data_IF_562210580343
#
_entry.id   IF_562210580343
#
_cell.length_a   1.000
_cell.length_b   1.000
_cell.length_c   1.000
_cell.angle_alpha   90.00
_cell.angle_beta   90.00
_cell.angle_gamma   90.00
#
_symmetry.space_group_name_H-M   'P 1'
#
loop_
_entity.id
_entity.type
_entity.pdbx_description
1 polymer ?
#
# COMPACT_ATOMS: atom_id res chain seq x y z
N UNK A 1 -64.11 16.75 -2.96
CA UNK A 1 -62.60 16.56 -2.40
C UNK A 1 -61.75 16.56 -3.48
N UNK A 2 -60.59 16.83 -2.69
CA UNK A 2 -58.98 17.74 -3.44
C UNK A 2 -59.32 19.51 -3.54
N UNK A 3 -58.68 20.05 -2.90
CA UNK A 3 -57.97 21.15 -3.56
C UNK A 3 -56.58 20.92 -2.87
N UNK A 4 -55.58 21.17 -4.12
CA UNK A 4 -53.92 21.01 -3.85
C UNK A 4 -53.79 21.83 -3.63
N UNK A 5 -53.00 21.88 -2.01
CA UNK A 5 -51.59 22.72 -1.34
C UNK A 5 -50.51 22.99 -2.30
N UNK A 6 -50.97 24.28 -3.03
CA UNK A 6 -49.39 24.90 -3.77
C UNK A 6 -48.75 24.97 -2.53
N UNK A 7 -47.88 24.24 -1.90
CA UNK A 7 -46.52 24.77 -1.25
C UNK A 7 -45.88 25.80 -1.83
N UNK A 8 -45.83 27.05 -1.65
CA UNK A 8 -45.34 28.10 -1.52
C UNK A 8 -43.51 28.66 -1.23
N UNK A 9 -42.95 28.16 -1.95
CA UNK A 9 -41.33 27.66 -2.54
C UNK A 9 -40.85 29.42 -2.40
N UNK A 10 -40.10 29.97 -1.64
CA UNK A 10 -39.97 31.14 -1.76
C UNK A 10 -38.29 31.72 -2.74
N UNK A 11 -38.93 32.60 -3.67
CA UNK A 11 -37.76 32.67 -5.11
C UNK A 11 -36.41 32.94 -4.16
N UNK A 12 -35.90 32.84 -3.53
CA UNK A 12 -34.95 33.37 -3.00
C UNK A 12 -33.98 32.16 -2.62
N UNK A 13 -34.39 31.01 -2.44
CA UNK A 13 -33.89 29.97 -1.68
C UNK A 13 -33.32 29.46 -3.17
N UNK A 14 -33.82 29.35 -3.96
CA UNK A 14 -33.21 28.66 -5.08
C UNK A 14 -31.72 29.62 -5.88
N UNK A 15 -31.97 30.89 -5.63
CA UNK A 15 -30.84 31.52 -6.13
C UNK A 15 -29.50 31.52 -5.47
N UNK A 16 -29.51 31.32 -4.47
CA UNK A 16 -28.46 30.38 -3.47
C UNK A 16 -27.94 29.47 -3.55
N UNK A 17 -29.05 28.34 -3.84
CA UNK A 17 -28.53 26.59 -3.91
C UNK A 17 -28.30 26.52 -5.03
N UNK A 18 -28.46 27.52 -6.00
CA UNK A 18 -27.66 27.65 -8.09
C UNK A 18 -26.75 28.02 -8.01
N UNK A 19 -26.09 29.33 -6.98
CA UNK A 19 -25.04 29.72 -7.11
C UNK A 19 -23.98 28.49 -5.86
N UNK A 20 -24.41 27.82 -5.52
CA UNK A 20 -23.46 27.08 -4.33
C UNK A 20 -23.40 25.64 -5.56
N UNK A 21 -24.22 25.04 -6.09
CA UNK A 21 -23.89 24.05 -7.40
C UNK A 21 -23.03 24.69 -8.12
N UNK A 22 -23.32 25.84 -9.15
CA UNK A 22 -22.34 26.33 -9.98
C UNK A 22 -21.23 26.85 -9.81
N UNK A 23 -20.98 27.01 -8.20
CA UNK A 23 -19.35 27.42 -7.67
C UNK A 23 -18.68 25.83 -7.42
N UNK A 24 -19.18 24.84 -7.48
CA UNK A 24 -18.74 23.81 -7.30
C UNK A 24 -18.47 22.83 -8.30
N UNK A 25 -19.03 23.29 -9.79
CA UNK A 25 -19.25 22.67 -10.79
C UNK A 25 -18.23 23.54 -11.19
N UNK A 26 -17.73 24.79 -10.89
CA UNK A 26 -16.79 25.71 -11.54
C UNK A 26 -15.32 25.94 -10.68
N UNK A 27 -15.34 25.17 -9.74
CA UNK A 27 -14.04 24.68 -9.01
C UNK A 27 -13.30 23.51 -9.99
N UNK A 28 -12.12 23.89 -10.47
CA UNK A 28 -11.78 23.38 -11.44
C UNK A 28 -11.71 22.06 -10.13
N UNK A 29 -11.52 20.47 -10.96
CA UNK A 29 -11.26 19.60 -9.89
C UNK A 29 -9.86 19.50 -10.03
N UNK A 30 -9.26 19.57 -8.40
CA UNK A 30 -7.94 19.75 -8.35
C UNK A 30 -7.02 18.23 -8.67
N UNK A 31 -6.70 17.93 -10.38
CA UNK A 31 -6.25 17.02 -10.29
C UNK A 31 -4.77 16.65 -10.07
N UNK A 32 -4.82 17.32 -8.38
CA UNK A 32 -3.74 16.99 -7.38
C UNK A 32 -3.20 15.91 -8.03
N UNK A 33 -2.07 14.98 -8.48
CA UNK A 33 -1.88 14.11 -9.67
C UNK A 33 -1.57 13.44 -8.05
N UNK A 34 -2.79 12.75 -7.00
CA UNK A 34 -1.97 11.98 -6.28
C UNK A 34 -2.78 10.25 -6.83
N UNK A 35 -1.90 10.08 -7.98
CA UNK A 35 -2.67 8.82 -8.43
C UNK A 35 -1.90 7.46 -7.44
N UNK A 36 -2.35 6.97 -6.90
CA UNK A 36 -1.57 6.13 -6.08
C UNK A 36 -0.28 5.06 -7.13
N UNK A 37 0.77 4.83 -6.29
CA UNK A 37 1.36 4.27 -7.08
C UNK A 37 2.15 2.54 -6.46
N UNK A 38 2.24 1.90 -7.43
CA UNK A 38 2.92 0.54 -7.12
C UNK A 38 4.38 0.32 -6.82
N UNK A 39 4.13 -0.43 -5.32
CA UNK A 39 5.66 -0.99 -4.74
C UNK A 39 6.59 -1.76 -5.75
N UNK A 40 7.66 -1.34 -5.75
CA UNK A 40 8.90 -2.14 -6.42
C UNK A 40 9.09 -3.12 -5.32
N UNK A 41 9.30 -4.47 -5.42
CA UNK A 41 9.72 -5.28 -4.29
C UNK A 41 10.60 -6.36 -4.79
N UNK A 42 11.81 -6.06 -3.84
CA UNK A 42 12.86 -7.26 -3.98
C UNK A 42 13.16 -7.41 -2.56
N UNK A 43 13.87 -8.72 -2.84
CA UNK A 43 14.31 -10.11 -1.44
C UNK A 43 16.16 -9.85 -1.92
N UNK A 44 16.65 -9.86 -0.77
CA UNK A 44 17.66 -10.17 -1.03
C UNK A 44 18.12 -10.64 0.54
N UNK A 45 19.78 -11.40 0.56
CA UNK A 45 20.35 -11.95 2.02
C UNK A 45 21.04 -10.49 2.63
N UNK A 46 21.32 -9.80 3.42
CA UNK A 46 21.19 -8.92 3.91
C UNK A 46 23.14 -8.93 4.03
N UNK A 47 23.68 -10.32 3.99
CA UNK A 47 25.10 -11.09 3.75
C UNK A 47 24.87 -12.51 3.50
N UNK A 48 26.12 -13.02 3.17
CA UNK A 48 26.83 -14.19 2.34
C UNK A 48 26.04 -15.26 3.27
N UNK A 49 25.31 -15.98 2.54
CA UNK A 49 23.91 -16.74 2.97
C UNK A 49 25.28 -18.25 3.33
N UNK A 50 25.01 -18.83 4.88
CA UNK A 50 25.57 -20.05 5.54
C UNK A 50 24.33 -20.54 5.89
N UNK A 51 23.90 -22.22 5.10
CA UNK A 51 23.64 -22.96 5.75
C UNK A 51 23.52 -23.40 7.07
N UNK A 52 22.50 -23.52 8.14
CA UNK A 52 22.43 -23.94 9.05
C UNK A 52 22.38 -23.01 10.43
N UNK A 53 23.06 -22.00 9.75
CA UNK A 53 23.05 -20.74 11.12
C UNK A 53 21.69 -19.80 10.81
N UNK A 54 22.26 -18.59 11.80
CA UNK A 54 21.11 -17.75 11.59
C UNK A 54 21.68 -16.50 10.37
N UNK A 55 20.59 -16.45 9.25
CA UNK A 55 20.87 -15.53 8.31
C UNK A 55 19.86 -14.04 8.59
N UNK A 56 19.88 -13.43 7.47
CA UNK A 56 18.76 -12.57 7.84
C UNK A 56 18.51 -12.23 6.08
N UNK A 57 17.42 -12.39 5.83
CA UNK A 57 16.79 -12.02 4.17
C UNK A 57 15.94 -10.59 4.52
N UNK A 58 15.87 -9.68 4.04
CA UNK A 58 15.57 -8.15 3.85
C UNK A 58 14.23 -8.31 1.99
N UNK A 59 12.98 -8.09 2.76
CA UNK A 59 12.40 -7.23 1.88
C UNK A 59 11.99 -5.99 1.62
N UNK A 60 12.63 -5.43 0.47
CA UNK A 60 12.92 -4.10 0.26
C UNK A 60 11.59 -3.67 -0.23
N UNK A 61 10.52 -2.85 0.14
CA UNK A 61 9.25 -2.51 -0.55
C UNK A 61 9.99 -0.42 -0.88
N UNK A 62 9.61 -0.33 -1.59
CA UNK A 62 9.92 0.77 -2.71
C UNK A 62 8.98 1.77 -3.47
N UNK A 63 9.50 2.72 -3.80
CA UNK A 63 8.47 3.67 -4.83
C UNK A 63 7.25 3.59 -4.61
N UNK A 64 6.47 3.50 -3.57
CA UNK A 64 5.29 3.38 -3.33
C UNK A 64 4.32 4.61 -2.76
N UNK A 65 3.29 4.71 -3.20
CA UNK A 65 2.15 6.01 -2.27
C UNK A 65 0.69 5.27 -2.38
N UNK A 66 -0.26 5.62 -1.29
CA UNK A 66 0.25 6.43 -0.26
C UNK A 66 1.29 5.46 1.17
N UNK A 67 1.50 6.20 1.85
CA UNK A 67 2.12 5.44 2.75
C UNK A 67 1.77 4.00 3.81
N UNK A 68 0.62 4.00 3.28
CA UNK A 68 -0.29 2.68 4.19
C UNK A 68 0.07 0.55 3.30
N UNK A 69 0.62 0.27 3.84
CA UNK A 69 1.02 -0.69 3.26
C UNK A 69 1.01 -1.91 4.33
N UNK A 70 0.88 -3.24 4.24
CA UNK A 70 0.89 -4.43 4.49
C UNK A 70 1.83 -5.38 4.23
N UNK A 71 2.73 -5.67 4.77
CA UNK A 71 4.12 -6.78 4.20
C UNK A 71 4.15 -7.75 4.98
N UNK A 72 4.45 -8.96 4.89
CA UNK A 72 3.99 -10.30 5.06
C UNK A 72 5.30 -11.39 4.81
N UNK A 73 5.82 -12.51 5.92
CA UNK A 73 6.36 -13.03 5.36
C UNK A 73 5.80 -14.56 5.52
N UNK A 74 6.17 -15.69 4.69
CA UNK A 74 5.78 -16.36 4.46
C UNK A 74 7.40 -17.82 4.31
N UNK A 75 6.75 -19.01 4.61
CA UNK A 75 7.89 -19.90 4.51
C UNK A 75 7.13 -21.31 4.10
N UNK A 76 7.53 -21.80 3.30
CA UNK A 76 6.49 -22.52 2.24
C UNK A 76 4.98 -22.42 2.54
N UNK A 77 4.58 -21.34 2.44
CA UNK A 77 3.28 -20.88 1.99
C UNK A 77 2.80 -20.30 3.77
N UNK A 78 3.22 -21.18 4.80
CA UNK A 78 2.96 -20.79 5.87
C UNK A 78 3.49 -19.84 6.26
N UNK A 79 2.65 -18.87 6.82
CA UNK A 79 2.54 -17.58 7.37
C UNK A 79 3.60 -17.52 8.52
N UNK A 80 4.63 -16.47 8.78
CA UNK A 80 5.35 -16.24 10.02
C UNK A 80 4.96 -15.20 10.59
N UNK A 81 5.12 -15.52 11.86
CA UNK A 81 5.55 -14.00 12.89
C UNK A 81 6.34 -13.57 13.99
N UNK A 82 7.26 -14.85 13.78
CA UNK A 82 8.51 -14.69 14.51
C UNK A 82 9.51 -14.43 14.08
N UNK A 83 10.56 -13.47 14.03
CA UNK A 83 11.69 -12.89 13.56
C UNK A 83 11.83 -11.77 12.35
N UNK A 84 10.26 -11.14 12.49
CA UNK A 84 9.61 -10.10 11.69
C UNK A 84 10.41 -9.12 12.21
N UNK A 85 11.16 -8.11 11.64
CA UNK A 85 11.51 -6.76 12.00
C UNK A 85 11.35 -5.95 10.88
N UNK A 86 10.78 -4.72 11.38
CA UNK A 86 11.05 -3.62 9.96
C UNK A 86 10.98 -2.36 10.45
N UNK A 87 11.72 -1.33 9.63
CA UNK A 87 12.09 -0.26 9.88
C UNK A 87 10.82 0.58 9.57
N UNK A 88 11.13 1.65 10.51
CA UNK A 88 9.99 2.38 10.22
C UNK A 88 10.03 2.89 8.48
N UNK A 89 8.38 3.73 8.02
CA UNK A 89 8.55 4.16 7.05
C UNK A 89 9.16 5.04 6.78
N UNK A 90 9.74 5.34 5.86
CA UNK A 90 10.67 6.15 4.90
C UNK A 90 10.04 6.94 4.06
N UNK A 91 9.60 8.22 4.04
CA UNK A 91 9.24 9.35 2.89
C UNK A 91 10.63 9.68 2.04
N UNK A 92 10.59 9.54 0.85
CA UNK A 92 11.68 10.18 -0.56
C UNK A 92 11.17 11.48 -0.36
N UNK A 93 11.95 11.81 -1.24
CA UNK A 93 12.30 13.53 -1.77
C UNK A 93 11.31 13.72 -2.47
N UNK A 94 10.28 12.73 -3.44
CA UNK A 94 9.62 12.60 -4.44
C UNK A 94 7.97 12.45 -3.88
N UNK A 95 7.83 12.64 -2.85
CA UNK A 95 6.68 12.06 -2.17
C UNK A 95 5.86 10.51 -2.28
N UNK A 96 6.93 9.77 -2.52
CA UNK A 96 7.23 8.30 -2.55
C UNK A 96 7.43 8.10 -0.87
N UNK A 97 7.05 6.42 -0.89
CA UNK A 97 7.71 6.22 0.61
C UNK A 97 8.41 4.82 0.12
N UNK A 98 9.73 4.17 1.05
CA UNK A 98 9.86 3.09 1.10
C UNK A 98 10.13 2.48 2.73
N UNK A 99 10.16 0.88 3.11
CA UNK A 99 9.94 0.12 3.83
C UNK A 99 11.48 -1.16 3.88
N UNK A 100 11.86 -1.31 4.94
CA UNK A 100 12.12 -2.42 4.88
C UNK A 100 11.91 -3.46 5.86
N UNK A 101 11.70 -4.62 5.41
CA UNK A 101 11.20 -5.94 6.67
C UNK A 101 11.89 -7.11 6.65
N UNK A 102 12.72 -6.85 7.29
CA UNK A 102 13.98 -8.11 7.86
C UNK A 102 12.92 -9.60 8.34
N UNK A 103 13.43 -10.11 7.75
CA UNK A 103 13.29 -12.11 8.53
C UNK A 103 14.41 -12.50 8.82
N UNK A 104 14.75 -12.29 10.19
CA UNK A 104 15.50 -13.78 10.77
C UNK A 104 15.27 -14.99 10.78
N UNK A 105 16.09 -15.74 10.72
CA UNK A 105 15.76 -17.05 10.77
C UNK A 105 17.23 -18.22 10.08
N UNK A 106 16.88 -19.10 10.49
CA UNK A 106 18.14 -20.08 9.95
C UNK A 106 17.40 -21.08 8.92
N UNK A 107 18.40 -20.86 7.91
CA UNK A 107 17.98 -21.30 6.62
C UNK A 107 18.54 -22.84 6.90
N UNK A 108 17.65 -23.65 5.64
CA UNK A 108 17.40 -24.74 5.29
C UNK A 108 17.43 -25.14 4.03
N UNK A 109 18.19 -26.09 3.48
CA UNK A 109 17.88 -26.32 1.77
C UNK A 109 16.32 -26.91 1.57
N UNK A 110 15.78 -25.89 0.35
CA UNK A 110 14.81 -26.31 -0.02
C UNK A 110 13.51 -25.59 0.01
N UNK A 111 13.66 -24.84 1.59
CA UNK A 111 12.89 -23.77 1.99
C UNK A 111 12.60 -22.72 0.82
N UNK A 112 11.33 -21.99 0.94
CA UNK A 112 11.13 -21.21 0.33
C UNK A 112 10.61 -20.23 1.12
N UNK A 113 11.09 -19.06 0.65
CA UNK A 113 10.30 -17.81 1.53
C UNK A 113 10.01 -16.79 0.86
N UNK A 114 8.74 -16.12 0.94
CA UNK A 114 7.83 -15.24 0.31
C UNK A 114 7.68 -14.13 1.03
N UNK A 115 7.85 -12.99 0.49
CA UNK A 115 7.70 -11.75 0.78
C UNK A 115 6.22 -11.04 -0.13
N UNK A 116 5.15 -11.48 0.74
CA UNK A 116 3.93 -10.69 0.62
C UNK A 116 3.31 -8.92 0.67
N UNK A 117 3.47 -8.26 -0.50
CA UNK A 117 2.71 -7.14 -0.05
C UNK A 117 1.44 -7.00 -0.64
N UNK A 118 0.59 -6.58 0.42
CA UNK A 118 -0.72 -5.31 0.22
C UNK A 118 -0.36 -3.64 0.13
N UNK A 119 -0.77 -3.34 -0.67
CA UNK A 119 -0.62 -1.74 -0.69
C UNK A 119 -2.15 -1.51 -2.06
N UNK A 120 -2.87 -0.13 -1.56
CA UNK A 120 -4.12 0.28 -1.76
C UNK A 120 -3.61 0.55 -3.86
N UNK A 121 -3.01 0.94 -4.41
CA UNK A 121 -2.20 0.80 -5.93
C UNK A 121 -2.19 -0.42 -6.07
N UNK A 122 -2.48 -1.36 -5.70
CA UNK A 122 -2.61 -3.06 -6.41
C UNK A 122 -4.00 -3.46 -6.22
N UNK A 123 -4.35 -4.28 -7.42
CA UNK A 123 -5.50 -4.76 -7.92
C UNK A 123 -5.44 -6.49 -6.74
N UNK A 124 -3.88 -6.92 -7.06
CA UNK A 124 -3.70 -8.20 -6.50
C UNK A 124 -2.85 -7.74 -5.53
N UNK A 125 -2.31 -8.39 -4.40
CA UNK A 125 -1.00 -8.65 -3.74
C UNK A 125 0.10 -9.04 -4.84
N UNK A 126 1.03 -8.51 -4.15
CA UNK A 126 2.52 -8.52 -4.97
C UNK A 126 3.45 -9.73 -4.06
N UNK A 127 3.54 -11.10 -4.83
CA UNK A 127 4.42 -12.07 -3.89
C UNK A 127 5.57 -12.15 -4.64
N UNK A 128 6.69 -12.04 -4.06
CA UNK A 128 8.21 -12.05 -4.71
C UNK A 128 8.55 -13.79 -3.75
N UNK A 129 9.14 -14.80 -4.47
CA UNK A 129 10.15 -15.60 -3.60
C UNK A 129 11.32 -15.44 -3.59
N UNK A 130 11.85 -16.26 -2.65
CA UNK A 130 13.29 -16.37 -2.76
C UNK A 130 13.99 -17.41 -2.40
N UNK A 131 14.81 -18.17 -3.14
CA UNK A 131 15.37 -19.42 -2.96
C UNK A 131 17.13 -19.45 -2.31
N UNK A 132 17.70 -19.94 -1.67
CA UNK A 132 18.98 -20.38 -1.92
C UNK A 132 19.00 -21.90 -3.45
N UNK A 133 19.31 -20.90 -4.69
CA UNK A 133 19.95 -21.26 -5.43
C UNK A 133 21.54 -22.28 -5.26
N UNK A 134 21.30 -23.84 -5.82
CA UNK A 134 22.45 -24.05 -5.30
C UNK A 134 23.36 -23.95 -6.05
#
# INVERSE_FOLDING_TARGET
MSRKMALWISRGFWTAAVMMITVVLSIPATEGKDSPLEPTVTIFPSRTVVLNHHNLLVCSVTDFYPGQIKVRWFRNDQALTAGIVSTPLIRNGDWTFQILVMLEMTLQRGDVYTCHVEHPSLQSPITVEWRLLR
#
